data_IF_118742993280
#
_entry.id   IF_118742993280
#
_cell.length_a   1.000
_cell.length_b   1.000
_cell.length_c   1.000
_cell.angle_alpha   90.00
_cell.angle_beta   90.00
_cell.angle_gamma   90.00
#
_symmetry.space_group_name_H-M   'P 1'
#
loop_
_entity.id
_entity.type
_entity.pdbx_description
1 polymer ?
#
# COMPACT_ATOMS: atom_id res chain seq x y z
N UNK A 1 24.72 14.24 -23.17
CA UNK A 1 23.73 14.51 -23.07
C UNK A 1 22.62 13.08 -24.08
N UNK A 2 22.28 12.32 -23.57
CA UNK A 2 21.35 11.21 -23.55
C UNK A 2 20.41 10.81 -23.04
N UNK A 3 20.27 11.39 -22.04
CA UNK A 3 19.33 10.63 -20.54
C UNK A 3 17.83 11.40 -20.75
N UNK A 4 17.10 12.47 -21.35
CA UNK A 4 16.55 13.32 -20.52
C UNK A 4 15.21 12.99 -21.26
N UNK A 5 15.20 11.58 -22.50
CA UNK A 5 14.42 10.75 -23.39
C UNK A 5 14.12 9.65 -22.71
N UNK A 6 14.80 8.88 -21.62
CA UNK A 6 14.49 7.93 -20.97
C UNK A 6 13.75 7.95 -20.09
N UNK A 7 13.37 8.83 -19.29
CA UNK A 7 12.72 9.31 -17.88
C UNK A 7 10.90 9.17 -18.64
N UNK A 8 11.12 10.30 -19.63
CA UNK A 8 9.80 10.37 -19.63
C UNK A 8 8.88 9.43 -20.92
N UNK A 9 9.94 8.81 -21.28
CA UNK A 9 9.30 7.60 -21.86
C UNK A 9 8.69 5.89 -21.28
N UNK A 10 9.57 6.48 -20.14
CA UNK A 10 9.10 5.29 -18.77
C UNK A 10 8.06 5.68 -18.20
N UNK A 11 8.06 7.01 -18.07
CA UNK A 11 6.74 7.79 -17.25
C UNK A 11 5.29 7.47 -18.34
N UNK A 12 5.45 7.84 -19.55
CA UNK A 12 4.03 7.24 -20.13
C UNK A 12 4.02 5.62 -20.22
N UNK A 13 5.20 4.84 -20.53
CA UNK A 13 4.52 3.84 -20.41
C UNK A 13 4.40 3.39 -19.18
N UNK A 14 4.51 3.88 -17.99
CA UNK A 14 3.60 2.71 -16.79
C UNK A 14 2.55 3.62 -16.63
N UNK A 15 2.05 4.98 -16.84
CA UNK A 15 0.87 5.95 -16.79
C UNK A 15 -0.15 4.70 -17.90
N UNK A 16 0.46 4.26 -19.67
CA UNK A 16 0.12 3.81 -20.39
C UNK A 16 -0.80 2.15 -19.66
N UNK A 17 0.11 1.80 -18.90
CA UNK A 17 0.25 0.89 -18.39
C UNK A 17 -1.03 0.34 -17.55
N UNK A 18 -1.38 1.58 -16.41
CA UNK A 18 -2.12 1.83 -15.19
C UNK A 18 -3.56 1.95 -15.92
N UNK A 19 -3.92 2.93 -17.03
CA UNK A 19 -5.32 2.97 -17.92
C UNK A 19 -5.68 1.90 -18.35
N UNK A 20 -4.45 1.02 -19.13
CA UNK A 20 -4.85 -0.45 -19.53
C UNK A 20 -5.34 -1.58 -18.87
N UNK A 21 -4.58 -1.34 -17.40
CA UNK A 21 -5.92 -1.98 -16.42
C UNK A 21 -6.85 -1.85 -15.83
N UNK A 22 -7.03 -0.24 -16.00
CA UNK A 22 -8.16 -0.44 -15.15
C UNK A 22 -9.37 -0.29 -16.58
N UNK A 23 -8.89 -0.02 -17.71
CA UNK A 23 -9.75 -0.05 -18.60
C UNK A 23 -10.68 -1.77 -18.96
N UNK A 24 -9.14 -2.43 -18.98
CA UNK A 24 -9.46 -4.13 -19.00
C UNK A 24 -10.88 -4.35 -17.75
N UNK A 25 -10.34 -3.70 -16.50
CA UNK A 25 -10.70 -4.43 -15.32
C UNK A 25 -12.55 -4.11 -15.21
N UNK A 26 -12.82 -2.75 -15.85
CA UNK A 26 -13.74 -2.17 -16.14
C UNK A 26 -14.70 -3.35 -17.05
N UNK A 27 -14.23 -3.50 -17.79
CA UNK A 27 -14.91 -4.23 -19.27
C UNK A 27 -15.03 -5.83 -18.56
N UNK A 28 -14.34 -6.37 -17.72
CA UNK A 28 -14.39 -7.97 -17.02
C UNK A 28 -13.82 -8.47 -16.57
N UNK A 29 -13.63 -9.08 -15.10
CA UNK A 29 -12.75 -9.98 -14.30
C UNK A 29 -13.83 -10.03 -13.46
N UNK A 30 -13.13 -10.58 -12.00
CA UNK A 30 -13.52 -10.41 -10.41
C UNK A 30 -12.45 -9.58 -10.04
N UNK A 31 -12.97 -9.38 -9.16
CA UNK A 31 -12.04 -8.58 -8.22
C UNK A 31 -11.55 -9.29 -7.61
N UNK A 32 -10.00 -8.43 -7.51
CA UNK A 32 -8.41 -9.39 -7.49
C UNK A 32 -7.63 -8.28 -6.77
N UNK A 33 -7.66 -8.70 -4.96
CA UNK A 33 -6.47 -7.87 -4.22
C UNK A 33 -5.22 -8.29 -4.67
N UNK A 34 -4.80 -9.28 -5.37
CA UNK A 34 -2.96 -9.09 -6.12
C UNK A 34 -3.20 -8.36 -7.02
N UNK A 35 -3.97 -8.26 -8.16
CA UNK A 35 -3.91 -7.58 -9.33
C UNK A 35 -3.94 -5.92 -8.66
N UNK A 36 -4.57 -5.54 -7.96
CA UNK A 36 -4.71 -4.06 -7.39
C UNK A 36 -3.30 -3.70 -6.80
N UNK A 37 -3.05 -4.86 -6.08
CA UNK A 37 -1.36 -4.79 -5.38
C UNK A 37 -0.47 -4.07 -6.50
N UNK A 38 -0.75 -4.88 -7.39
CA UNK A 38 -0.28 -4.99 -9.06
C UNK A 38 0.10 -3.29 -9.30
N UNK A 39 -1.14 -3.01 -9.78
CA UNK A 39 -1.51 -1.23 -9.98
C UNK A 39 -0.44 -0.46 -8.58
N UNK A 40 -0.83 -0.47 -7.52
CA UNK A 40 -0.11 0.26 -6.62
C UNK A 40 1.28 0.23 -6.45
N UNK A 41 2.07 -1.13 -7.01
CA UNK A 41 3.55 -1.07 -7.36
C UNK A 41 3.63 0.46 -8.49
N UNK A 42 3.07 0.22 -9.49
CA UNK A 42 2.78 0.84 -10.66
C UNK A 42 2.56 2.37 -10.45
N UNK A 43 1.80 2.41 -9.50
CA UNK A 43 1.69 4.04 -8.99
C UNK A 43 2.98 4.30 -7.98
N UNK A 44 3.25 3.91 -7.15
CA UNK A 44 4.31 3.97 -6.49
C UNK A 44 6.06 4.14 -7.38
N UNK A 45 5.70 3.44 -8.50
CA UNK A 45 6.75 3.59 -9.22
C UNK A 45 6.57 4.76 -10.29
N UNK A 46 5.52 5.41 -10.37
CA UNK A 46 5.31 6.58 -11.25
C UNK A 46 5.79 7.65 -10.20
N UNK A 47 5.22 7.61 -9.49
CA UNK A 47 5.77 8.91 -7.88
C UNK A 47 6.97 9.19 -8.31
N UNK A 48 7.98 7.65 -7.69
CA UNK A 48 9.25 8.09 -8.15
C UNK A 48 10.14 8.75 -8.94
N UNK A 49 9.82 8.44 -10.35
CA UNK A 49 9.97 8.71 -11.66
C UNK A 49 9.38 10.45 -11.77
N UNK A 50 8.11 10.89 -11.02
CA UNK A 50 8.03 12.19 -11.38
C UNK A 50 8.43 12.94 -10.44
N UNK A 51 8.71 12.43 -9.20
CA UNK A 51 9.66 13.26 -8.12
C UNK A 51 11.30 13.77 -8.48
N UNK A 52 11.44 12.29 -9.36
CA UNK A 52 13.43 12.57 -9.62
C UNK A 52 13.52 13.87 -10.46
N UNK A 53 12.63 13.99 -11.38
CA UNK A 53 12.17 15.17 -12.44
C UNK A 53 12.32 16.20 -12.05
N UNK A 54 12.00 16.48 -11.50
CA UNK A 54 11.44 18.03 -10.71
C UNK A 54 9.83 18.63 -10.90
N UNK A 55 9.67 18.26 -12.65
CA UNK A 55 8.33 19.15 -13.02
C UNK A 55 7.58 17.81 -13.95
N UNK A 56 6.33 18.09 -13.09
CA UNK A 56 5.15 16.96 -13.60
C UNK A 56 4.91 17.71 -15.01
N UNK A 57 5.18 16.51 -16.26
CA UNK A 57 4.92 16.63 -17.35
C UNK A 57 3.21 17.42 -17.98
N UNK A 58 3.06 17.82 -18.78
CA UNK A 58 1.64 18.62 -19.17
C UNK A 58 0.53 17.24 -19.40
N UNK A 59 1.43 16.46 -20.14
CA UNK A 59 0.71 14.94 -19.95
C UNK A 59 0.38 14.21 -18.53
N UNK A 60 0.56 14.67 -17.44
CA UNK A 60 0.39 14.22 -16.09
C UNK A 60 -1.22 14.57 -15.44
N UNK A 61 -1.72 15.83 -16.37
CA UNK A 61 -3.37 16.60 -16.16
C UNK A 61 -4.02 15.21 -16.83
N UNK A 62 -3.83 14.85 -18.30
CA UNK A 62 -4.78 14.33 -19.30
C UNK A 62 -4.90 12.87 -18.79
N UNK A 63 -3.73 12.28 -18.13
CA UNK A 63 -3.47 10.78 -17.18
C UNK A 63 -4.44 11.10 -16.00
N UNK A 64 -4.41 12.05 -14.98
CA UNK A 64 -5.25 12.54 -14.34
C UNK A 64 -6.47 12.19 -14.37
N UNK A 65 -7.17 13.07 -14.89
CA UNK A 65 -8.22 13.06 -16.01
C UNK A 65 -8.97 11.50 -16.40
N UNK A 66 -7.92 10.85 -16.87
CA UNK A 66 -8.15 10.02 -17.80
C UNK A 66 -8.43 8.54 -16.41
N UNK A 67 -7.41 8.31 -15.50
CA UNK A 67 -7.19 8.13 -14.24
C UNK A 67 -8.67 8.11 -13.39
N UNK A 68 -8.79 9.36 -12.64
CA UNK A 68 -10.08 8.98 -12.63
C UNK A 68 -11.60 9.14 -13.08
N UNK A 69 -11.57 9.34 -14.18
CA UNK A 69 -12.72 8.59 -15.04
C UNK A 69 -12.64 6.88 -14.39
N UNK A 70 -11.69 6.53 -14.85
CA UNK A 70 -11.52 5.02 -14.84
C UNK A 70 -12.00 4.38 -14.03
N UNK A 71 -11.07 5.22 -12.42
CA UNK A 71 -11.05 4.52 -11.20
C UNK A 71 -12.57 4.65 -10.86
N UNK A 72 -13.31 5.85 -11.09
CA UNK A 72 -14.53 5.58 -10.63
C UNK A 72 -15.44 4.93 -10.87
N UNK A 73 -15.91 4.16 -11.92
CA UNK A 73 -16.35 3.21 -12.37
C UNK A 73 -16.61 2.11 -11.29
N UNK A 74 -17.48 1.69 -10.72
CA UNK A 74 -18.35 0.58 -9.84
C UNK A 74 -16.83 -0.40 -9.44
N UNK A 75 -16.39 -1.27 -10.71
CA UNK A 75 -15.84 -2.36 -10.47
C UNK A 75 -14.19 -1.74 -10.31
N UNK A 76 -13.93 -0.88 -10.63
CA UNK A 76 -12.51 -0.02 -10.06
C UNK A 76 -13.00 0.32 -8.29
N UNK A 77 -14.05 1.14 -8.78
CA UNK A 77 -13.97 1.17 -6.63
C UNK A 77 -14.03 0.23 -5.74
N UNK A 78 -14.70 -0.83 -6.46
CA UNK A 78 -15.17 -1.90 -5.50
C UNK A 78 -13.57 -2.72 -5.32
N UNK A 79 -12.65 -2.70 -6.06
CA UNK A 79 -11.62 -3.14 -6.40
C UNK A 79 -10.20 -2.31 -5.25
N UNK A 80 -10.80 -1.03 -4.99
CA UNK A 80 -9.92 -0.27 -4.28
C UNK A 80 -10.74 -0.12 -2.72
N UNK A 81 -11.93 -0.34 -2.66
CA UNK A 81 -12.32 -0.75 -1.57
C UNK A 81 -11.68 -1.69 -0.61
N UNK A 82 -11.92 -3.34 -1.27
CA UNK A 82 -11.63 -4.25 -1.14
C UNK A 82 -9.51 -4.10 -0.70
N UNK A 83 -8.80 -3.35 -1.63
CA UNK A 83 -7.75 -2.85 -0.87
C UNK A 83 -7.35 -2.51 0.28
N UNK A 84 -8.32 -1.49 0.54
CA UNK A 84 -8.23 -0.54 1.34
C UNK A 84 -8.83 -1.49 2.72
N UNK A 85 -9.68 -2.23 3.02
CA UNK A 85 -9.95 -3.25 3.43
C UNK A 85 -8.85 -4.36 4.04
N UNK A 86 -8.06 -4.75 3.21
CA UNK A 86 -7.14 -5.80 2.98
C UNK A 86 -5.65 -4.91 4.23
N UNK A 87 -5.99 -3.65 3.69
CA UNK A 87 -5.05 -2.66 4.58
C UNK A 87 -5.56 -2.64 5.96
N UNK A 88 -6.91 -2.46 6.12
CA UNK A 88 -6.96 -2.58 7.96
C UNK A 88 -7.10 -3.33 8.16
N UNK A 89 -7.08 -4.90 7.73
CA UNK A 89 -6.66 -5.95 8.08
C UNK A 89 -5.47 -6.45 8.66
N UNK A 90 -4.46 -5.70 7.89
CA UNK A 90 -3.14 -5.74 8.18
C UNK A 90 -2.97 -4.98 9.36
N UNK A 91 -3.21 -3.57 9.51
CA UNK A 91 -3.32 -3.39 10.78
C UNK A 91 -4.35 -3.57 12.00
N UNK A 92 -5.04 -4.13 11.42
CA UNK A 92 -5.26 -4.85 13.21
C UNK A 92 -5.16 -6.02 13.54
N UNK A 93 -3.55 -6.96 12.73
CA UNK A 93 -2.60 -8.12 12.89
C UNK A 93 -1.17 -7.19 12.97
N UNK A 94 -1.11 -6.21 13.54
CA UNK A 94 -0.27 -4.83 13.56
C UNK A 94 0.84 -5.30 15.02
N UNK A 95 0.67 -6.07 15.56
CA UNK A 95 0.51 -6.45 17.11
C UNK A 95 1.72 -7.72 16.73
N UNK A 96 1.40 -8.01 15.32
CA UNK A 96 2.16 -9.68 14.83
C UNK A 96 2.95 -9.30 13.31
N UNK A 97 2.53 -9.59 12.53
CA UNK A 97 3.12 -9.18 10.90
C UNK A 97 2.49 -8.98 10.05
N UNK A 98 1.41 -8.00 10.66
CA UNK A 98 0.65 -6.92 9.54
C UNK A 98 1.04 -5.75 9.99
N UNK A 99 1.57 -5.04 10.08
CA UNK A 99 2.59 -3.90 10.33
C UNK A 99 3.06 -3.36 9.15
N UNK A 100 4.13 -3.79 8.88
CA UNK A 100 5.11 -3.51 8.18
C UNK A 100 4.28 -3.25 6.25
N UNK A 101 3.18 -4.51 5.80
CA UNK A 101 2.30 -4.72 4.70
C UNK A 101 1.64 -3.29 5.01
N UNK A 102 1.25 -3.15 6.13
CA UNK A 102 -0.12 -1.83 6.53
C UNK A 102 0.51 -0.42 6.35
N UNK A 103 2.23 -0.31 7.10
CA UNK A 103 2.50 0.64 6.39
C UNK A 103 3.04 0.97 4.85
N UNK A 104 2.92 0.14 4.04
CA UNK A 104 3.21 -0.32 2.63
C UNK A 104 2.21 0.43 1.55
N UNK A 105 1.09 -0.42 2.15
CA UNK A 105 -0.85 -0.41 1.87
C UNK A 105 -0.84 1.08 1.81
N UNK A 106 -0.49 1.89 2.97
CA UNK A 106 -1.33 2.69 3.31
C UNK A 106 -0.81 4.18 2.52
N UNK A 107 0.73 4.05 2.50
CA UNK A 107 1.41 4.76 1.49
C UNK A 107 1.31 4.89 -0.14
N UNK A 108 0.86 3.37 -0.44
CA UNK A 108 0.90 3.28 -1.57
C UNK A 108 -0.32 3.74 -2.00
N UNK A 109 -1.78 4.17 -1.33
CA UNK A 109 -2.83 4.73 -0.97
C UNK A 109 -2.82 6.02 -1.24
N UNK A 110 -2.06 6.61 -0.66
CA UNK A 110 -1.45 8.38 0.04
C UNK A 110 -0.80 8.69 -1.78
N UNK A 111 -0.09 7.95 -1.79
CA UNK A 111 1.10 8.72 -3.05
C UNK A 111 0.16 8.54 -4.24
N UNK A 112 -1.20 7.95 -4.52
CA UNK A 112 -2.36 7.55 -5.00
C UNK A 112 -3.45 8.72 -5.49
N UNK A 113 -3.84 9.02 -4.13
CA UNK A 113 -4.56 10.07 -3.67
C UNK A 113 -3.87 11.77 -4.50
N UNK A 114 -2.63 11.38 -4.30
CA UNK A 114 -1.95 13.16 -4.39
C UNK A 114 -1.43 13.04 -5.80
N UNK A 115 -0.87 11.82 -6.10
CA UNK A 115 0.13 11.62 -7.65
C UNK A 115 -1.44 11.87 -9.08
N UNK A 116 -2.27 10.88 -8.79
CA UNK A 116 -3.23 10.16 -9.71
C UNK A 116 -4.97 10.67 -10.17
N UNK A 117 -5.04 11.22 -8.50
CA UNK A 117 -6.66 11.41 -8.57
C UNK A 117 -6.21 13.18 -9.19
N UNK A 118 -7.08 13.66 -9.81
CA UNK A 118 -7.68 14.94 -10.64
C UNK A 118 -9.22 15.05 -9.65
N UNK A 119 -8.85 15.53 -8.29
CA UNK A 119 -9.85 15.91 -7.57
C UNK A 119 -10.88 17.32 -8.05
N UNK A 120 -10.15 17.34 -8.79
CA UNK A 120 -11.76 18.58 -9.45
C UNK A 120 -12.45 17.78 -10.77
N UNK A 121 -12.28 16.46 -11.15
CA UNK A 121 -12.68 15.66 -12.14
C UNK A 121 -14.11 15.12 -11.36
N UNK A 122 -15.37 15.11 -11.93
CA UNK A 122 -16.69 15.06 -11.04
C UNK A 122 -16.65 13.35 -10.53
N UNK A 123 -16.13 12.66 -11.46
CA UNK A 123 -15.63 10.98 -10.83
C UNK A 123 -15.22 10.61 -9.55
N UNK A 124 -14.16 12.45 -9.18
CA UNK A 124 -13.62 11.94 -7.93
C UNK A 124 -14.41 12.19 -6.44
N UNK A 125 -15.70 12.06 -6.79
CA UNK A 125 -16.63 12.21 -5.15
C UNK A 125 -16.86 10.88 -4.53
N UNK A 126 -16.83 9.90 -5.36
CA UNK A 126 -17.09 8.32 -5.50
C UNK A 126 -15.73 8.30 -4.55
N UNK A 127 -14.35 8.20 -5.51
CA UNK A 127 -13.00 8.10 -5.09
C UNK A 127 -13.09 8.72 -3.38
N UNK A 128 -13.35 9.80 -3.10
CA UNK A 128 -13.09 10.49 -2.00
C UNK A 128 -14.22 10.18 -1.00
N UNK A 129 -15.39 9.53 -1.48
CA UNK A 129 -16.25 9.18 -0.30
C UNK A 129 -15.63 7.92 0.02
N UNK A 130 -15.23 6.63 -0.84
CA UNK A 130 -14.14 5.61 -0.14
C UNK A 130 -13.10 5.91 0.18
N UNK A 131 -11.97 7.07 0.45
CA UNK A 131 -11.09 7.16 1.01
C UNK A 131 -11.45 7.61 2.32
N UNK A 132 -12.36 8.42 2.18
CA UNK A 132 -12.97 8.97 3.31
C UNK A 132 -13.51 7.81 4.30
N UNK A 133 -14.31 6.74 3.81
CA UNK A 133 -14.49 5.74 4.85
C UNK A 133 -13.44 5.19 5.47
N UNK A 134 -12.55 4.83 4.94
CA UNK A 134 -11.51 3.53 5.31
C UNK A 134 -9.93 4.06 6.12
N UNK A 135 -9.49 5.42 5.29
CA UNK A 135 -8.65 6.28 5.88
C UNK A 135 -8.21 6.41 7.39
N UNK A 136 -9.67 7.30 8.14
CA UNK A 136 -9.43 7.23 9.35
C UNK A 136 -8.97 5.55 10.06
N UNK A 137 -10.22 4.83 9.69
CA UNK A 137 -10.11 3.63 10.73
C UNK A 137 -8.77 3.31 10.25
N UNK A 138 -8.24 3.02 9.44
CA UNK A 138 -6.47 2.22 9.01
C UNK A 138 -6.00 3.57 10.04
N UNK A 139 -6.03 4.58 10.15
CA UNK A 139 -5.25 5.51 10.89
C UNK A 139 -5.30 5.13 11.92
N UNK A 140 -6.69 5.33 12.42
CA UNK A 140 -6.83 4.83 14.06
C UNK A 140 -6.48 3.90 14.22
N UNK A 141 -6.36 2.35 13.36
CA UNK A 141 -5.99 1.07 13.50
C UNK A 141 -4.62 1.42 13.94
N UNK A 142 -3.66 1.30 13.20
CA UNK A 142 -2.77 2.26 13.25
C UNK A 142 -2.02 2.04 14.46
N UNK A 143 -2.22 3.49 14.61
CA UNK A 143 -2.20 4.17 16.68
C UNK A 143 -2.44 2.89 17.46
N UNK A 144 -3.77 2.64 17.22
CA UNK A 144 -3.95 1.65 18.60
C UNK A 144 -2.85 0.53 18.60
N UNK A 145 -2.26 -0.25 17.59
CA UNK A 145 -1.51 -1.31 17.11
C UNK A 145 0.24 -0.74 17.57
N UNK A 146 0.45 0.87 17.23
CA UNK A 146 1.70 1.14 17.27
C UNK A 146 2.24 0.90 18.78
N UNK A 147 1.82 1.02 19.59
CA UNK A 147 2.36 0.28 21.02
C UNK A 147 2.78 -0.53 21.26
N UNK A 148 2.37 -1.75 20.58
CA UNK A 148 3.14 -3.08 20.93
C UNK A 148 3.65 -3.44 19.66
N UNK A 149 3.43 -2.99 18.35
CA UNK A 149 3.93 -3.44 17.15
C UNK A 149 4.76 -3.68 16.76
N UNK A 150 5.57 -4.67 16.36
CA UNK A 150 7.20 -4.80 15.89
C UNK A 150 7.60 -3.83 15.30
N UNK A 151 8.88 -2.97 15.29
CA UNK A 151 9.23 -2.20 15.05
C UNK A 151 10.19 -2.17 13.47
N UNK A 152 9.70 -1.50 12.73
CA UNK A 152 10.48 -1.29 11.01
C UNK A 152 11.51 -0.69 11.34
N UNK A 153 12.66 -1.62 10.92
CA UNK A 153 14.19 -0.68 11.17
C UNK A 153 13.93 0.16 10.21
N UNK A 154 15.05 1.03 10.16
CA UNK A 154 15.12 2.44 9.35
C UNK A 154 15.76 2.12 8.10
N UNK A 155 16.41 1.06 8.20
CA UNK A 155 16.76 -0.05 6.75
C UNK A 155 16.33 -0.48 5.98
N UNK A 156 14.57 -1.26 6.62
CA UNK A 156 14.16 -1.26 5.54
C UNK A 156 12.50 -0.05 5.20
N UNK A 157 12.73 0.65 5.63
CA UNK A 157 12.19 1.77 5.53
C UNK A 157 12.12 2.05 4.05
N UNK A 158 11.40 1.92 2.83
CA UNK A 158 11.56 2.42 1.47
C UNK A 158 12.07 4.24 2.04
N UNK A 159 13.02 4.28 0.86
CA UNK A 159 13.97 5.29 0.24
C UNK A 159 12.86 6.38 -0.14
N UNK A 160 11.54 6.29 -0.93
CA UNK A 160 10.80 7.05 -1.28
C UNK A 160 9.59 7.27 -0.46
N UNK A 161 9.69 6.57 0.87
CA UNK A 161 8.43 7.31 2.09
C UNK A 161 8.67 8.67 2.34
N UNK A 162 8.14 9.20 2.12
CA UNK A 162 8.34 10.89 3.08
C UNK A 162 8.20 10.59 4.67
N UNK A 163 8.72 11.84 5.07
CA UNK A 163 8.62 11.82 6.70
C UNK A 163 7.16 12.48 7.07
N UNK A 164 5.71 12.40 6.22
CA UNK A 164 4.42 12.41 6.38
C UNK A 164 3.83 11.40 6.38
N UNK A 165 4.63 10.34 5.67
CA UNK A 165 4.16 9.01 6.06
C UNK A 165 4.31 8.29 7.93
N UNK A 166 3.48 9.08 8.99
CA UNK A 166 4.29 9.20 9.82
C UNK A 166 3.51 7.67 10.66
N UNK A 167 3.36 6.76 9.81
CA UNK A 167 2.91 5.30 10.10
C UNK A 167 4.26 4.24 10.00
N UNK A 168 5.10 4.56 9.66
CA UNK A 168 6.18 3.92 9.08
C UNK A 168 7.04 4.23 10.50
N UNK A 169 7.06 4.97 11.22
CA UNK A 169 7.84 5.34 12.44
C UNK A 169 7.29 5.26 13.77
N UNK A 170 5.97 5.52 14.02
CA UNK A 170 4.68 5.12 14.80
C UNK A 170 5.12 3.83 15.70
N UNK A 171 5.51 2.22 15.55
CA UNK A 171 5.86 2.12 16.52
C UNK A 171 6.30 2.38 17.72
N UNK A 172 5.96 2.30 18.89
CA UNK A 172 6.66 3.02 19.96
C UNK A 172 7.91 2.48 20.72
N UNK A 173 7.67 0.94 20.82
CA UNK A 173 8.45 -0.12 21.64
C UNK A 173 9.51 0.05 20.55
N UNK A 174 10.98 0.48 21.12
CA UNK A 174 12.16 0.96 19.93
C UNK A 174 13.24 -0.41 20.23
N UNK A 175 12.84 -1.25 22.03
CA UNK A 175 14.04 -2.10 22.54
C UNK A 175 13.60 -3.28 22.03
N UNK A 176 12.59 -3.89 21.46
CA UNK A 176 12.47 -5.24 21.41
C UNK A 176 13.67 -6.04 20.81
N UNK A 177 14.13 -7.26 21.00
CA UNK A 177 15.18 -7.52 20.59
C UNK A 177 14.92 -8.30 19.16
N UNK A 178 15.97 -8.95 18.67
CA UNK A 178 15.49 -8.98 17.02
C UNK A 178 14.71 -10.52 17.54
N UNK A 179 15.05 -11.97 18.53
CA UNK A 179 13.90 -12.85 18.27
C UNK A 179 12.74 -12.36 18.71
N UNK A 180 12.53 -11.88 19.51
CA UNK A 180 11.70 -11.21 20.17
C UNK A 180 10.28 -10.81 18.73
N UNK A 181 11.23 -9.82 17.60
CA UNK A 181 10.47 -9.41 16.76
C UNK A 181 10.21 -10.52 15.60
N UNK A 182 11.53 -11.33 15.37
CA UNK A 182 11.46 -12.88 14.58
C UNK A 182 10.03 -13.14 14.90
N UNK A 183 9.73 -13.81 16.28
CA UNK A 183 8.47 -13.99 17.01
C UNK A 183 7.40 -13.78 16.39
N UNK A 184 7.36 -12.60 17.03
CA UNK A 184 5.83 -11.89 16.10
C UNK A 184 5.31 -12.04 14.59
N UNK A 185 7.11 -11.71 13.88
CA UNK A 185 6.42 -11.95 12.30
C UNK A 185 6.30 -13.05 12.18
N UNK A 186 6.98 -14.02 12.49
CA UNK A 186 6.90 -15.25 12.27
C UNK A 186 5.85 -16.68 12.62
N UNK A 187 4.72 -15.42 13.80
CA UNK A 187 4.13 -16.28 15.07
C UNK A 187 3.61 -17.58 14.25
N UNK A 188 3.00 -17.89 13.16
CA UNK A 188 2.67 -19.21 12.73
C UNK A 188 3.46 -20.21 12.48
N UNK A 189 5.06 -19.79 12.50
CA UNK A 189 5.90 -20.72 12.37
C UNK A 189 6.04 -21.40 13.84
N UNK A 190 6.02 -20.31 14.64
CA UNK A 190 6.57 -20.61 16.04
C UNK A 190 4.99 -21.52 17.04
N UNK A 191 4.21 -21.04 16.89
CA UNK A 191 3.34 -21.58 17.29
C UNK A 191 2.88 -23.22 16.73
N UNK A 192 3.13 -23.34 15.16
CA UNK A 192 3.47 -24.98 14.45
C UNK A 192 4.40 -25.87 15.71
N UNK A 193 5.49 -25.04 15.90
CA UNK A 193 6.72 -25.34 16.63
C UNK A 193 6.57 -25.69 18.03
N UNK A 194 6.40 -24.96 18.19
CA UNK A 194 5.83 -24.75 19.93
C UNK A 194 4.41 -26.00 20.62
N UNK A 195 3.49 -26.30 19.48
CA UNK A 195 2.93 -27.34 19.44
C UNK A 195 3.22 -28.96 18.82
N UNK A 196 4.23 -29.06 18.34
CA UNK A 196 5.20 -30.32 18.13
C UNK A 196 5.86 -30.64 19.07
N UNK A 197 6.66 -29.49 19.74
CA UNK A 197 7.40 -29.83 20.73
C UNK A 197 6.80 -30.28 22.46
N UNK A 198 5.64 -29.58 22.56
CA UNK A 198 4.62 -30.04 23.50
C UNK A 198 3.86 -31.30 23.17
N UNK A 199 3.61 -31.89 22.26
CA UNK A 199 3.35 -33.34 21.79
C UNK A 199 4.49 -34.51 21.72
N UNK A 200 5.56 -34.21 21.43
CA UNK A 200 6.74 -35.26 21.86
C UNK A 200 7.01 -34.79 23.46
N UNK A 201 6.79 -33.79 24.37
CA UNK A 201 7.53 -34.33 25.79
C UNK A 201 6.31 -35.02 26.44
N UNK A 202 5.32 -35.08 26.20
CA UNK A 202 3.74 -36.08 26.39
C UNK A 202 3.76 -37.53 25.44
N UNK A 203 5.16 -37.83 24.67
CA UNK A 203 5.11 -39.21 24.56
C UNK A 203 6.03 -39.87 25.06
N UNK A 204 6.91 -38.83 25.42
CA UNK A 204 8.53 -39.71 26.79
C UNK A 204 8.00 -39.70 28.09
N UNK A 205 6.77 -38.76 28.68
CA UNK A 205 6.20 -39.42 29.74
C UNK A 205 5.24 -40.93 29.94
#
# INVERSE_FOLDING_TARGET
>A
MKEEGSSKDLVAEIQRSILIYLEKKSSSGRVSVFEMRGLMGQVVELSHLLQRDGHAPAELQDFRVRFTELMSRERNLAEMDVYLFDCLCYAQRGDLNGFEPACWMRSSAQILHDVCVDWNHPGSAAIRELFEEHIEEIDETIRLVSWDAPPVPEEKIPDWVPESHWWWRAPMRKDMSPEERDRRINYELYDAIDDLESKESRRDD
#
